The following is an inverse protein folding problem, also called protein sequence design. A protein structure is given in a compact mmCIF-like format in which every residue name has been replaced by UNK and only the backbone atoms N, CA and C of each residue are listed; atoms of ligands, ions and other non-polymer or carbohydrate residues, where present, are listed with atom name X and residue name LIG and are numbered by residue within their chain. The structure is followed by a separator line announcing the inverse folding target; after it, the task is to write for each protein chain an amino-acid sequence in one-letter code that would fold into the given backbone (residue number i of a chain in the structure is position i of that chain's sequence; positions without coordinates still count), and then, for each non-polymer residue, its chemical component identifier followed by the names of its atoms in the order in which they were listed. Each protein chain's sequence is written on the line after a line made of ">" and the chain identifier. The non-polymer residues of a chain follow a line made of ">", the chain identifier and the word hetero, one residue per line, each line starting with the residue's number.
data_IF_796912765892
#
_entry.id   IF_796912765892
#
_cell.length_a   1.000
_cell.length_b   1.000
_cell.length_c   1.000
_cell.angle_alpha   90.00
_cell.angle_beta   90.00
_cell.angle_gamma   90.00
#
_symmetry.space_group_name_H-M   'P 1'
#
loop_
_entity.id
_entity.type
_entity.pdbx_description
1 polymer ?
#
# COMPACT_ATOMS: atom_id res chain seq x y z
N UNK A 1 -4.50 -29.33 23.74
CA UNK A 1 -3.38 -28.52 23.12
C UNK A 1 -3.67 -27.26 22.63
N UNK A 2 -3.82 -26.39 23.48
CA UNK A 2 -3.74 -24.97 22.57
C UNK A 2 -2.99 -24.26 21.93
N UNK A 3 -3.39 -24.41 20.53
CA UNK A 3 -2.30 -23.59 19.23
C UNK A 3 -1.54 -22.71 19.83
N UNK A 4 -0.25 -23.25 19.97
CA UNK A 4 0.82 -21.85 20.14
C UNK A 4 0.18 -20.73 19.37
N UNK A 5 -0.41 -19.69 19.35
CA UNK A 5 -0.38 -18.64 18.43
C UNK A 5 1.00 -18.38 17.70
N UNK A 6 0.92 -18.14 16.35
CA UNK A 6 1.86 -18.07 15.82
C UNK A 6 2.48 -16.74 15.93
N UNK A 7 3.35 -16.61 16.21
CA UNK A 7 4.62 -14.87 16.16
C UNK A 7 4.47 -14.66 15.05
N UNK A 8 3.65 -13.42 14.69
CA UNK A 8 4.55 -12.83 13.16
C UNK A 8 5.98 -13.25 12.77
N UNK A 9 6.32 -13.53 11.76
CA UNK A 9 7.46 -13.49 11.13
C UNK A 9 8.41 -12.23 10.74
N UNK A 10 7.51 -11.58 10.40
CA UNK A 10 7.93 -9.90 9.33
C UNK A 10 6.87 -9.46 10.05
N UNK A 11 7.69 -8.00 9.65
CA UNK A 11 6.98 -6.63 10.39
C UNK A 11 7.13 -5.40 8.93
N UNK A 12 6.48 -5.36 8.74
CA UNK A 12 6.42 -4.16 7.43
C UNK A 12 5.84 -2.62 7.98
N UNK A 13 6.76 -1.62 7.35
CA UNK A 13 6.20 -0.01 8.11
C UNK A 13 6.32 0.46 6.45
N UNK A 14 5.25 0.89 5.89
CA UNK A 14 4.88 1.78 4.74
C UNK A 14 4.49 2.50 4.61
N UNK A 15 4.97 3.50 3.75
CA UNK A 15 4.99 5.48 4.13
C UNK A 15 3.39 5.94 3.31
N UNK A 16 2.53 4.76 2.75
CA UNK A 16 1.21 5.39 2.16
C UNK A 16 0.38 3.74 2.73
N UNK A 17 -0.80 4.03 2.73
CA UNK A 17 -1.57 3.21 2.68
C UNK A 17 -2.04 1.99 1.68
N UNK A 18 -2.07 2.24 0.16
CA UNK A 18 -1.70 1.79 -0.68
C UNK A 18 -0.92 1.03 -0.99
N UNK A 19 0.71 1.54 -1.02
CA UNK A 19 1.86 0.84 -0.88
C UNK A 19 1.91 -0.41 0.38
N UNK A 20 1.16 -0.31 1.22
CA UNK A 20 1.21 -1.01 2.72
C UNK A 20 0.03 -2.14 2.31
N UNK A 21 -1.15 -1.63 0.84
CA UNK A 21 -2.11 -2.86 1.05
C UNK A 21 -1.23 -3.93 -0.32
N UNK A 22 -0.49 -2.96 -1.71
CA UNK A 22 0.36 -3.67 -2.57
C UNK A 22 1.37 -4.67 -1.75
N UNK A 23 1.94 -4.38 -0.95
CA UNK A 23 2.84 -5.05 0.01
C UNK A 23 2.01 -6.02 0.49
N UNK A 24 1.51 -5.93 1.27
CA UNK A 24 0.59 -7.27 1.95
C UNK A 24 0.00 -7.95 1.30
N UNK A 25 -0.22 -8.08 0.16
CA UNK A 25 -0.93 -8.40 -1.61
C UNK A 25 0.05 -9.38 -1.81
N UNK A 26 1.25 -9.23 -1.76
CA UNK A 26 2.24 -9.74 -2.25
C UNK A 26 2.72 -10.89 -1.55
N UNK A 27 2.60 -10.66 0.00
CA UNK A 27 3.25 -11.61 1.18
C UNK A 27 2.14 -12.53 1.08
N UNK A 28 1.18 -12.31 0.66
CA UNK A 28 -0.08 -13.25 0.74
C UNK A 28 -0.30 -13.95 -0.46
N UNK A 29 -0.09 -13.62 -1.67
CA UNK A 29 0.11 -14.34 -2.60
C UNK A 29 1.35 -15.00 -3.04
N UNK A 30 2.40 -14.95 -1.98
CA UNK A 30 3.64 -15.55 -1.66
C UNK A 30 3.35 -16.69 -0.41
N UNK A 31 2.25 -17.24 0.50
CA UNK A 31 1.83 -17.77 1.35
C UNK A 31 2.17 -17.28 2.74
N UNK A 32 2.00 -16.32 2.80
CA UNK A 32 2.22 -15.67 4.13
C UNK A 32 0.31 -14.86 4.30
N UNK A 33 0.08 -15.40 5.57
CA UNK A 33 -1.20 -14.37 6.06
C UNK A 33 -0.53 -13.13 6.71
N UNK A 34 -1.39 -12.49 6.50
CA UNK A 34 -1.00 -10.45 6.35
C UNK A 34 -2.49 -9.54 6.92
N UNK A 35 -1.96 -9.04 7.78
CA UNK A 35 -2.62 -8.22 8.57
C UNK A 35 -1.80 -6.84 8.16
N UNK A 36 -2.85 -5.85 7.67
CA UNK A 36 -2.50 -4.57 7.63
C UNK A 36 -3.12 -3.77 8.78
N UNK A 37 -2.57 -2.97 9.62
CA UNK A 37 -2.60 -2.33 10.48
C UNK A 37 -2.60 -0.23 10.14
N UNK A 38 -3.95 0.10 10.41
CA UNK A 38 -4.06 1.84 10.23
C UNK A 38 -3.34 2.85 10.79
N UNK A 39 -2.26 2.83 10.88
CA UNK A 39 -1.54 3.62 11.91
C UNK A 39 -0.68 2.51 13.06
N UNK A 40 -0.31 2.86 13.86
CA UNK A 40 0.56 2.49 14.79
C UNK A 40 -0.43 1.68 16.28
N UNK A 41 -0.83 0.62 15.99
CA UNK A 41 -1.76 0.69 17.74
C UNK A 41 -1.28 0.93 18.64
N UNK A 42 -2.55 1.35 19.29
CA UNK A 42 -1.90 1.87 20.56
C UNK A 42 -1.27 0.77 21.79
N UNK A 43 -0.78 1.28 22.89
CA UNK A 43 0.10 0.83 23.82
C UNK A 43 -0.86 -0.57 24.20
N UNK A 44 -0.33 -1.99 24.38
CA UNK A 44 -0.99 -2.78 24.99
C UNK A 44 -2.50 -3.23 24.20
N UNK A 45 -2.85 -2.85 23.16
CA UNK A 45 -3.16 -3.25 21.99
C UNK A 45 -2.42 -4.26 21.21
N UNK A 46 -2.44 -5.17 21.80
CA UNK A 46 -2.10 -6.76 20.92
C UNK A 46 -3.03 -6.59 20.16
N UNK A 47 -2.49 -6.72 18.34
CA UNK A 47 -3.63 -7.15 17.78
C UNK A 47 -4.06 -8.56 18.66
N UNK A 48 -5.71 -8.92 18.78
CA UNK A 48 -6.38 -9.30 20.13
C UNK A 48 -5.30 -10.69 19.58
N UNK A 49 -5.26 -11.69 19.94
CA UNK A 49 -4.43 -12.97 20.25
C UNK A 49 -5.57 -13.75 19.21
N UNK A 50 -6.84 -13.52 18.59
CA UNK A 50 -7.53 -14.11 17.01
C UNK A 50 -6.68 -13.77 16.01
N UNK A 51 -5.61 -12.95 16.04
CA UNK A 51 -4.88 -12.86 14.59
C UNK A 51 -3.92 -13.64 14.24
N UNK A 52 -4.23 -15.25 13.65
CA UNK A 52 -3.21 -15.67 13.25
C UNK A 52 -2.44 -15.09 12.07
N UNK A 53 -1.61 -14.28 12.26
CA UNK A 53 -0.81 -13.61 10.76
C UNK A 53 0.65 -14.04 11.33
N UNK A 54 1.11 -14.06 9.84
CA UNK A 54 2.58 -14.42 9.62
C UNK A 54 3.31 -13.10 9.10
N UNK A 55 2.72 -12.11 9.07
CA UNK A 55 3.25 -10.63 8.51
C UNK A 55 2.02 -9.67 9.09
N UNK A 56 3.27 -8.70 9.43
CA UNK A 56 1.90 -7.19 9.72
C UNK A 56 2.37 -6.05 9.04
N UNK A 57 1.63 -5.56 8.12
CA UNK A 57 2.24 -4.72 7.29
C UNK A 57 1.86 -2.91 8.61
N UNK A 58 2.22 -2.27 9.11
CA UNK A 58 1.63 -0.64 9.62
C UNK A 58 2.23 0.08 8.18
N UNK A 59 0.44 0.65 8.12
CA UNK A 59 0.58 1.49 7.02
C UNK A 59 0.02 3.35 8.01
N UNK A 60 1.38 3.70 7.66
CA UNK A 60 1.68 5.25 8.07
C UNK A 60 1.14 5.91 6.86
N UNK A 61 0.92 7.61 7.19
CA UNK A 61 1.06 8.54 6.06
C UNK A 61 2.19 9.44 6.35
N UNK A 62 3.24 8.87 5.86
CA UNK A 62 4.78 9.69 6.38
C UNK A 62 5.65 9.74 4.87
N UNK A 63 4.96 9.41 3.87
CA UNK A 63 5.79 9.94 2.39
C UNK A 63 6.26 11.52 2.28
N UNK A 64 5.45 12.50 2.65
CA UNK A 64 5.77 13.78 2.50
C UNK A 64 5.39 14.43 3.80
N UNK A 65 5.21 13.44 4.87
CA UNK A 65 5.57 14.78 6.40
C UNK A 65 6.68 15.32 6.53
N UNK A 66 7.16 16.36 7.56
CA UNK A 66 8.43 16.58 7.67
C UNK A 66 9.04 15.04 8.19
N UNK A 67 10.57 15.26 7.44
CA UNK A 67 11.27 13.56 8.20
C UNK A 67 11.36 13.38 9.57
N UNK A 68 11.67 14.71 10.37
CA UNK A 68 11.25 14.18 11.79
C UNK A 68 10.04 13.25 12.55
N UNK A 69 9.13 13.82 12.11
CA UNK A 69 7.80 12.96 12.33
C UNK A 69 7.46 11.53 11.78
N UNK A 70 8.00 11.63 10.19
CA UNK A 70 7.74 10.26 9.47
C UNK A 70 8.92 9.24 10.33
N UNK A 71 10.23 9.81 10.84
CA UNK A 71 11.18 9.10 11.72
C UNK A 71 10.63 8.36 12.90
N UNK A 72 10.17 9.29 13.54
CA UNK A 72 9.39 9.27 14.66
C UNK A 72 7.86 8.24 14.89
N UNK A 73 7.33 8.33 13.94
CA UNK A 73 6.14 7.70 13.59
C UNK A 73 6.21 5.85 13.07
N UNK A 74 7.48 5.49 12.10
CA UNK A 74 8.34 4.76 12.03
C UNK A 74 9.06 3.84 12.91
N UNK A 75 9.63 4.74 13.77
CA UNK A 75 10.31 3.98 14.94
C UNK A 75 9.22 3.44 16.33
N UNK A 76 8.25 3.99 16.05
CA UNK A 76 7.17 3.82 16.96
C UNK A 76 6.61 2.58 16.35
N UNK A 77 6.00 2.74 15.18
CA UNK A 77 5.74 1.59 14.09
C UNK A 77 6.97 0.25 14.67
N UNK A 78 8.36 0.36 14.12
CA UNK A 78 9.37 -0.84 14.75
C UNK A 78 9.06 -1.02 15.78
N UNK A 79 9.46 -0.37 17.01
CA UNK A 79 8.93 -0.82 18.53
C UNK A 79 7.59 -1.62 18.69
N UNK A 80 6.74 -1.08 18.15
CA UNK A 80 4.77 -1.99 18.19
C UNK A 80 5.64 -3.44 17.73
N UNK A 81 6.20 -3.15 16.33
CA UNK A 81 5.91 -4.69 15.83
C UNK A 81 7.05 -5.66 16.65
N UNK A 82 7.98 -5.13 16.94
CA UNK A 82 9.20 -6.18 17.42
C UNK A 82 8.72 -6.42 18.92
N UNK A 83 7.80 -5.36 19.62
CA UNK A 83 6.73 -6.05 20.57
C UNK A 83 6.41 -7.64 20.18
N UNK A 84 5.36 -7.65 18.89
CA UNK A 84 4.99 -8.29 18.39
C UNK A 84 5.49 -9.91 18.02
N UNK A 85 6.64 -9.52 18.19
CA UNK A 85 7.69 -10.63 17.87
C UNK A 85 8.49 -10.86 16.17
N UNK A 86 7.65 -9.95 15.64
CA UNK A 86 8.19 -10.04 14.18
C UNK A 86 10.44 -10.31 14.14
N UNK A 87 10.54 -10.93 13.66
CA UNK A 87 12.11 -11.55 13.23
C UNK A 87 13.43 -10.58 11.99
N UNK A 88 12.57 -10.38 11.37
CA UNK A 88 12.73 -9.53 10.56
C UNK A 88 12.10 -8.07 9.78
N UNK A 89 12.84 -7.22 9.51
CA UNK A 89 11.78 -6.01 9.55
C UNK A 89 11.85 -5.60 7.59
N UNK A 90 10.62 -4.67 7.77
CA UNK A 90 10.93 -4.32 5.77
C UNK A 90 10.13 -2.95 5.69
N UNK A 91 11.40 -2.08 5.56
CA UNK A 91 10.86 -0.44 5.19
C UNK A 91 10.19 -0.37 3.77
N UNK A 92 8.78 0.07 3.17
CA UNK A 92 8.23 0.14 2.22
C UNK A 92 7.82 1.54 2.00
N UNK A 93 8.70 2.02 0.76
CA UNK A 93 7.96 3.18 -0.13
C UNK A 93 7.70 2.79 -1.58
N UNK A 94 7.35 3.63 -2.31
CA UNK A 94 6.95 4.07 -3.60
C UNK A 94 7.83 3.29 -4.60
N UNK A 95 7.33 2.42 -5.91
CA UNK A 95 8.12 2.24 -6.32
C UNK A 95 9.07 2.93 -7.73
N UNK A 96 8.81 4.10 -7.36
CA UNK A 96 8.97 5.47 -8.74
C UNK A 96 9.75 6.30 -7.24
N UNK A 97 10.44 5.59 -6.20
CA UNK A 97 11.23 6.77 -5.06
C UNK A 97 10.77 7.56 -4.76
N UNK A 98 9.69 7.68 -4.76
CA UNK A 98 9.05 9.30 -4.37
C UNK A 98 9.12 9.75 -2.90
N UNK A 99 10.35 10.83 -3.33
CA UNK A 99 11.09 11.15 -2.30
C UNK A 99 11.63 12.82 -2.46
N UNK A 100 12.16 13.84 -1.96
CA UNK A 100 12.66 14.95 -2.20
C UNK A 100 13.85 14.64 -1.66
N UNK A 101 14.83 15.33 -1.72
CA UNK A 101 16.48 15.80 -1.06
C UNK A 101 16.44 15.84 0.57
N UNK A 102 15.16 16.24 0.71
CA UNK A 102 15.39 16.22 2.75
C UNK A 102 14.39 15.08 3.14
N UNK A 103 13.83 13.76 1.95
CA UNK A 103 13.33 12.71 2.57
C UNK A 103 11.94 12.19 1.99
N UNK A 104 11.28 11.47 2.67
CA UNK A 104 11.66 10.74 4.22
C UNK A 104 12.29 9.73 3.63
N UNK A 105 12.72 9.00 2.16
CA UNK A 105 13.69 7.39 2.72
C UNK A 105 14.40 6.85 3.14
N UNK A 106 15.67 8.29 2.86
CA UNK A 106 16.91 8.45 3.39
C UNK A 106 17.07 8.46 5.23
N UNK A 107 16.14 9.47 5.83
CA UNK A 107 15.73 9.39 6.98
C UNK A 107 15.32 8.41 7.97
N UNK A 108 14.38 7.86 7.63
CA UNK A 108 13.90 6.79 8.22
C UNK A 108 14.26 5.35 7.69
N UNK A 109 15.25 5.28 6.75
CA UNK A 109 15.95 4.08 6.71
C UNK A 109 17.31 4.14 7.47
N UNK A 110 17.60 5.24 7.95
CA UNK A 110 19.00 5.51 8.72
C UNK A 110 18.37 5.11 9.91
N UNK A 111 17.33 5.52 10.34
CA UNK A 111 16.69 5.30 12.24
C UNK A 111 16.33 3.74 12.09
N UNK A 112 15.75 3.14 11.16
CA UNK A 112 15.52 2.21 11.56
C UNK A 112 16.49 0.90 11.06
N UNK A 113 17.25 1.19 10.62
CA UNK A 113 18.92 0.22 10.51
C UNK A 113 19.37 0.57 11.61
N UNK A 114 19.94 1.52 12.21
CA UNK A 114 20.17 1.92 13.36
C UNK A 114 19.13 1.03 14.79
N UNK A 115 18.07 1.22 14.69
CA UNK A 115 17.16 0.52 15.99
C UNK A 115 17.04 -1.27 15.50
N UNK A 116 17.15 -1.64 14.23
CA UNK A 116 17.38 -3.15 13.58
C UNK A 116 18.91 -3.67 13.88
N UNK A 117 19.63 -3.26 14.84
CA UNK A 117 21.13 -3.26 15.41
C UNK A 117 22.01 -3.37 13.64
N UNK A 118 21.18 -3.16 12.70
CA UNK A 118 22.13 -3.70 11.32
C UNK A 118 23.45 -2.94 10.87
N UNK A 119 23.75 -3.84 10.03
CA UNK A 119 24.55 -2.47 9.72
C UNK A 119 24.74 -2.56 8.07
N UNK A 120 23.62 -2.74 7.44
CA UNK A 120 23.63 -3.01 6.10
C UNK A 120 21.99 -3.13 5.94
N UNK A 121 21.62 -2.52 4.68
CA UNK A 121 20.03 -2.97 3.85
C UNK A 121 20.40 -2.64 2.77
N UNK A 122 19.87 -3.20 1.51
CA UNK A 122 19.10 -3.35 0.35
C UNK A 122 18.24 -2.03 0.06
N UNK A 123 18.59 -1.50 -1.01
CA UNK A 123 17.08 0.13 -1.57
C UNK A 123 16.86 -0.86 -2.51
N UNK A 124 15.50 -1.32 -3.32
CA UNK A 124 15.20 -1.86 -4.34
C UNK A 124 13.28 -1.41 -4.43
N UNK A 125 13.51 -0.43 -5.45
CA UNK A 125 12.16 -0.23 -5.70
C UNK A 125 11.91 -0.42 -6.62
N UNK A 126 12.19 -1.52 -7.47
CA UNK A 126 12.04 -2.56 -8.61
C UNK A 126 10.32 -3.27 -8.03
N UNK A 127 9.78 -3.20 -9.42
CA UNK A 127 8.77 -3.90 -9.86
C UNK A 127 7.90 -4.56 -10.88
N UNK A 128 8.91 -5.52 -11.98
CA UNK A 128 8.77 -5.97 -12.98
C UNK A 128 7.26 -6.29 -13.53
N UNK A 129 6.31 -6.47 -12.79
CA UNK A 129 5.02 -6.92 -12.94
C UNK A 129 4.53 -5.29 -13.60
N UNK A 130 5.03 -4.30 -13.08
CA UNK A 130 4.58 -2.73 -13.28
C UNK A 130 5.11 -2.02 -13.82
N UNK A 131 6.12 -2.76 -14.29
CA UNK A 131 7.03 -2.20 -15.23
C UNK A 131 8.08 -1.47 -14.66
N UNK A 132 8.36 -1.24 -13.45
CA UNK A 132 9.81 -0.55 -12.80
C UNK A 132 11.11 -1.83 -12.82
N UNK A 133 11.89 -1.37 -13.51
CA UNK A 133 13.15 -1.89 -13.47
C UNK A 133 14.63 -0.85 -13.07
N UNK A 134 15.76 -1.39 -12.66
CA UNK A 134 16.39 -0.70 -12.26
C UNK A 134 17.92 -1.89 -12.92
N UNK A 135 18.35 -0.77 -13.33
CA UNK A 135 19.95 -1.28 -14.21
C UNK A 135 20.51 -0.10 -14.06
N UNK A 136 22.37 -0.89 -13.34
CA UNK A 136 23.00 0.58 -12.88
C UNK A 136 22.57 1.28 -11.91
N UNK A 137 21.68 0.90 -11.00
CA UNK A 137 21.17 2.07 -10.33
C UNK A 137 20.26 3.28 -10.66
N UNK A 138 19.95 3.15 -12.22
CA UNK A 138 19.28 3.90 -12.95
C UNK A 138 17.52 3.29 -12.76
N UNK A 139 16.98 4.18 -12.45
CA UNK A 139 15.23 3.70 -12.13
C UNK A 139 14.04 3.64 -13.56
N UNK A 140 13.57 2.97 -14.02
CA UNK A 140 13.18 2.78 -15.53
C UNK A 140 12.02 2.74 -15.03
N UNK A 141 10.74 3.30 -15.64
CA UNK A 141 9.04 3.31 -15.78
C UNK A 141 9.22 3.02 -17.24
N UNK A 142 8.26 1.71 -17.48
CA UNK A 142 8.47 1.04 -18.38
C UNK A 142 9.79 1.12 -19.24
N UNK A 143 9.59 1.58 -20.83
CA UNK A 143 11.10 1.69 -21.45
C UNK A 143 11.54 3.19 -21.12
N UNK A 144 11.34 4.02 -20.49
CA UNK A 144 12.10 5.22 -20.32
C UNK A 144 12.46 5.45 -18.46
N UNK A 145 13.64 6.46 -18.21
CA UNK A 145 13.82 6.52 -17.15
C UNK A 145 12.98 7.33 -16.15
N UNK A 146 13.28 7.07 -14.84
CA UNK A 146 12.05 8.03 -14.15
C UNK A 146 12.17 8.74 -14.19
N UNK A 147 12.65 9.86 -14.73
CA UNK A 147 12.84 11.37 -15.10
C UNK A 147 12.36 11.93 -16.50
N UNK A 148 11.40 11.07 -17.17
CA UNK A 148 11.25 11.27 -18.66
C UNK A 148 9.75 10.56 -18.37
N UNK A 149 9.31 10.12 -17.07
CA UNK A 149 7.99 9.21 -17.04
C UNK A 149 6.94 9.77 -16.99
N UNK A 150 6.88 11.21 -16.12
CA UNK A 150 5.45 11.83 -16.05
C UNK A 150 5.84 11.94 -14.73
N UNK A 151 7.12 11.33 -13.79
CA UNK A 151 7.22 11.47 -12.52
C UNK A 151 7.77 13.04 -12.32
N UNK A 152 8.63 13.55 -13.30
CA UNK A 152 9.81 14.68 -13.01
C UNK A 152 8.57 15.54 -12.58
N UNK A 153 7.24 15.79 -13.21
CA UNK A 153 6.35 16.91 -13.28
C UNK A 153 5.10 16.22 -11.96
N UNK A 154 5.39 15.17 -10.76
CA UNK A 154 4.68 15.04 -9.89
C UNK A 154 4.50 15.78 -9.05
N UNK A 155 3.20 16.13 -8.28
CA UNK A 155 2.66 17.52 -7.84
C UNK A 155 3.73 18.08 -6.40
N UNK A 156 4.08 16.60 -5.40
CA UNK A 156 4.34 16.62 -4.30
C UNK A 156 6.04 16.21 -4.51
N UNK A 157 6.60 15.29 -5.49
CA UNK A 157 7.68 14.51 -5.02
C UNK A 157 8.18 14.43 -6.85
N UNK A 158 8.79 15.85 -7.38
CA UNK A 158 8.87 15.50 -8.37
C UNK A 158 10.28 14.85 -8.99
N UNK A 159 10.13 13.78 -9.88
CA UNK A 159 11.89 12.88 -9.20
C UNK A 159 12.90 13.54 -10.64
N UNK A 160 13.78 13.98 -10.76
CA UNK A 160 14.56 14.89 -12.03
C UNK A 160 15.17 13.93 -12.00
N UNK A 161 15.76 12.80 -11.19
CA UNK A 161 16.94 12.26 -11.18
C UNK A 161 16.69 10.43 -11.53
N UNK A 162 16.78 9.90 -12.23
CA UNK A 162 17.11 8.33 -12.61
C UNK A 162 17.65 7.36 -11.59
N UNK A 163 19.01 8.46 -11.88
CA UNK A 163 20.10 7.73 -10.57
C UNK A 163 19.67 7.40 -8.84
N UNK A 164 18.98 6.18 -8.51
CA UNK A 164 19.02 6.21 -7.26
C UNK A 164 19.85 6.22 -6.28
N UNK A 165 21.26 6.01 -6.97
CA UNK A 165 22.50 5.85 -5.93
C UNK A 165 22.80 7.48 -5.47
N UNK A 166 22.63 8.33 -6.15
CA UNK A 166 22.36 9.76 -6.42
C UNK A 166 21.50 10.13 -5.48
N UNK A 167 20.43 10.35 -5.92
CA UNK A 167 18.93 10.13 -5.19
C UNK A 167 18.88 10.03 -3.37
N UNK A 168 19.25 8.94 -3.18
CA UNK A 168 19.41 8.31 -2.20
C UNK A 168 20.38 9.32 -1.13
N UNK A 169 21.49 8.98 -1.72
CA UNK A 169 22.66 9.71 -1.18
C UNK A 169 22.26 11.30 -0.93
N UNK A 170 21.88 11.77 -1.57
CA UNK A 170 20.94 13.38 -0.86
C UNK A 170 20.37 13.14 -0.22
N UNK A 171 19.92 12.32 0.48
CA UNK A 171 19.13 12.34 2.04
C UNK A 171 19.48 11.41 3.20
N UNK A 172 20.64 10.92 2.71
CA UNK A 172 20.92 10.34 3.98
C UNK A 172 22.56 10.72 3.75
N UNK A 173 23.57 10.84 5.06
CA UNK A 173 24.75 10.61 5.74
C UNK A 173 25.42 9.29 5.70
N UNK A 174 24.57 8.38 5.28
CA UNK A 174 25.62 6.93 5.21
C UNK A 174 25.72 7.04 4.17
N UNK A 175 27.01 6.09 3.87
CA UNK A 175 27.10 5.83 2.46
C UNK A 175 26.26 4.84 1.71
N UNK A 176 26.21 5.11 0.25
CA UNK A 176 25.53 4.91 -0.37
C UNK A 176 26.03 3.90 -1.24
N UNK A 177 25.82 2.77 -1.98
CA UNK A 177 26.66 1.90 -3.04
C UNK A 177 25.62 1.35 -3.57
N UNK A 178 25.98 -0.03 -4.53
CA UNK A 178 25.19 -0.46 -5.49
C UNK A 178 26.07 -1.78 -5.47
N UNK A 179 24.86 -2.61 -6.03
CA UNK A 179 24.81 -4.28 -6.14
C UNK A 179 24.35 -4.41 -7.39
N UNK A 180 25.16 -4.08 -8.66
CA UNK A 180 24.33 -4.80 -9.61
C UNK A 180 24.27 -5.31 -10.68
N UNK A 181 23.31 -5.25 -11.60
CA UNK A 181 22.50 -6.95 -12.63
C UNK A 181 23.50 -7.88 -12.37
N UNK A 182 24.90 -7.49 -13.09
CA UNK A 182 26.10 -8.85 -13.21
C UNK A 182 26.16 -9.64 -11.86
N UNK A 183 25.90 -8.69 -10.82
CA UNK A 183 26.40 -9.46 -9.54
C UNK A 183 25.13 -10.38 -8.93
N UNK A 184 24.11 -9.24 -9.28
CA UNK A 184 22.23 -10.76 -9.34
C UNK A 184 22.45 -11.86 -10.21
N UNK A 185 22.43 -11.62 -11.30
CA UNK A 185 22.53 -12.55 -12.63
C UNK A 185 23.51 -13.78 -12.04
N UNK A 186 24.65 -13.75 -11.33
CA UNK A 186 25.07 -15.10 -10.45
C UNK A 186 25.19 -15.59 -9.21
N UNK A 187 23.71 -15.23 -8.71
CA UNK A 187 22.55 -15.75 -7.49
C UNK A 187 22.73 -15.08 -6.47
N UNK A 188 22.12 -15.75 -5.39
CA UNK A 188 22.51 -15.37 -4.12
C UNK A 188 23.37 -15.13 -3.17
N UNK A 189 24.52 -16.01 -3.52
CA UNK A 189 26.01 -16.57 -3.22
C UNK A 189 26.71 -15.18 -3.01
N UNK A 190 26.64 -14.75 -4.69
CA UNK A 190 27.49 -13.71 -5.08
C UNK A 190 26.66 -12.42 -4.51
N UNK A 191 25.24 -12.24 -4.22
CA UNK A 191 24.84 -10.96 -3.68
C UNK A 191 25.64 -10.92 -2.25
N UNK A 192 25.50 -11.87 -1.75
CA UNK A 192 25.77 -11.88 -0.29
C UNK A 192 27.26 -11.69 -0.16
N UNK A 193 28.00 -12.01 -0.99
CA UNK A 193 29.61 -11.67 -1.04
C UNK A 193 29.75 -10.49 -1.13
N UNK A 194 28.90 -9.51 -2.23
CA UNK A 194 28.30 -8.14 -2.91
C UNK A 194 28.21 -7.74 -1.84
N UNK A 195 27.24 -7.70 -0.44
CA UNK A 195 27.13 -7.10 0.62
C UNK A 195 28.16 -7.17 1.50
N UNK A 196 28.89 -8.17 1.86
CA UNK A 196 29.95 -8.10 2.62
C UNK A 196 30.91 -7.26 2.11
N UNK A 197 31.64 -7.23 0.79
CA UNK A 197 32.57 -6.21 0.19
C UNK A 197 31.81 -4.46 0.72
N UNK A 198 30.69 -4.77 0.51
CA UNK A 198 30.01 -3.20 0.45
C UNK A 198 30.18 -2.62 1.76
N UNK A 199 29.98 -3.84 2.78
CA UNK A 199 29.82 -3.31 4.36
C UNK A 199 31.27 -3.16 5.05
N UNK A 200 32.68 -3.99 4.47
CA UNK A 200 33.91 -3.85 4.35
C UNK A 200 34.32 -1.93 4.29
N UNK A 201 33.70 -1.79 3.31
CA UNK A 201 34.04 -0.30 2.51
C UNK A 201 33.16 0.58 3.29
N UNK A 202 32.25 0.14 4.06
CA UNK A 202 31.91 1.04 5.39
C UNK A 202 30.02 1.99 4.66
N UNK A 203 29.69 1.07 3.14
CA UNK A 203 28.74 0.88 2.69
C UNK A 203 27.88 0.66 3.66
N UNK A 204 26.90 1.25 3.83
CA UNK A 204 25.27 1.00 4.79
C UNK A 204 23.86 0.80 3.62
N UNK A 205 23.78 1.38 2.89
CA UNK A 205 22.94 0.90 1.94
C UNK A 205 23.28 0.53 0.60
N UNK A 206 22.90 -0.16 -0.19
CA UNK A 206 22.99 -0.21 -1.53
C UNK A 206 21.63 -0.48 -2.51
N UNK A 207 21.77 0.55 -3.67
CA UNK A 207 20.82 0.14 -4.43
C UNK A 207 20.95 -1.19 -4.83
N UNK A 208 20.01 -2.07 -5.50
CA UNK A 208 20.12 -3.29 -5.75
C UNK A 208 19.06 -3.61 -6.97
N UNK A 209 20.06 -3.26 -8.25
CA UNK A 209 19.40 -3.94 -9.39
C UNK A 209 18.25 -4.50 -9.53
N UNK A 210 17.37 -4.80 -10.45
CA UNK A 210 15.92 -5.95 -10.49
C UNK A 210 15.82 -5.72 -11.96
N UNK A 211 15.53 -6.52 -13.11
CA UNK A 211 15.43 -6.05 -14.33
C UNK A 211 14.29 -7.17 -14.67
N UNK A 212 14.34 -8.30 -13.49
CA UNK A 212 12.63 -9.50 -14.01
C UNK A 212 12.50 -9.55 -12.47
N UNK A 213 11.63 -10.09 -12.30
CA UNK A 213 11.06 -11.51 -10.92
C UNK A 213 12.31 -12.49 -10.23
N UNK A 214 12.87 -12.69 -11.03
CA UNK A 214 13.58 -13.31 -10.94
C UNK A 214 15.02 -13.15 -9.84
N UNK A 215 15.23 -11.77 -10.29
CA UNK A 215 16.15 -10.81 -9.67
C UNK A 215 15.73 -10.66 -8.23
N UNK A 216 14.56 -10.69 -8.06
CA UNK A 216 13.95 -10.11 -7.08
C UNK A 216 13.56 -11.11 -6.07
N UNK A 217 13.50 -12.78 -6.54
CA UNK A 217 13.73 -13.88 -5.81
C UNK A 217 15.03 -14.00 -5.64
N UNK A 218 16.15 -13.76 -6.26
CA UNK A 218 17.93 -14.19 -5.79
C UNK A 218 18.16 -12.75 -4.88
N UNK A 219 17.51 -11.68 -4.79
CA UNK A 219 17.67 -10.52 -4.23
C UNK A 219 16.97 -11.18 -2.61
N UNK A 220 16.07 -11.30 -2.64
CA UNK A 220 15.09 -11.90 -1.36
C UNK A 220 15.73 -13.02 -0.45
N UNK A 221 16.76 -13.85 -0.90
CA UNK A 221 17.35 -15.18 -0.96
C UNK A 221 18.83 -14.97 -0.30
N UNK A 222 19.01 -13.75 -0.55
CA UNK A 222 20.46 -12.85 -0.24
C UNK A 222 20.43 -12.31 0.66
N UNK A 223 18.91 -11.54 1.05
CA UNK A 223 18.74 -10.39 2.33
C UNK A 223 18.13 -11.91 3.39
N UNK A 224 18.34 -13.17 3.43
CA UNK A 224 17.84 -13.70 4.46
C UNK A 224 17.82 -13.08 5.93
N UNK A 225 19.32 -13.05 5.94
CA UNK A 225 20.20 -13.12 7.36
C UNK A 225 19.97 -11.23 7.48
N UNK A 226 19.33 -10.34 6.94
CA UNK A 226 19.70 -8.73 6.52
C UNK A 226 18.36 -8.79 8.24
N UNK A 227 18.53 -7.71 9.56
CA UNK A 227 17.21 -7.30 9.98
C UNK A 227 16.40 -6.59 9.46
N UNK A 228 17.12 -5.91 8.51
CA UNK A 228 16.12 -4.97 7.34
C UNK A 228 16.31 -4.92 6.15
N UNK A 229 15.25 -5.40 5.34
CA UNK A 229 14.74 -4.71 4.02
C UNK A 229 14.34 -3.64 3.47
N UNK A 230 14.66 -2.89 2.37
CA UNK A 230 13.83 -1.80 2.24
C UNK A 230 13.73 -1.76 0.60
N UNK A 231 12.42 -0.87 -0.24
CA UNK A 231 12.17 -1.22 -0.79
C UNK A 231 10.59 -1.28 -1.50
N UNK A 232 10.32 -1.22 -2.63
CA UNK A 232 9.05 -1.59 -3.08
C UNK A 232 8.35 -2.93 -2.47
N UNK A 233 7.16 -3.56 -3.60
CA UNK A 233 6.44 -4.36 -2.85
C UNK A 233 7.11 -5.88 -3.83
N UNK A 234 7.89 -5.45 -5.09
CA UNK A 234 8.44 -6.38 -5.58
C UNK A 234 9.37 -7.30 -4.85
N UNK A 235 10.63 -6.69 -4.28
CA UNK A 235 11.90 -7.43 -3.68
C UNK A 235 10.74 -8.11 -2.54
N UNK A 236 9.73 -8.13 -1.74
CA UNK A 236 9.28 -9.04 -0.89
C UNK A 236 8.64 -10.31 -1.24
N UNK A 237 8.42 -10.19 -2.76
CA UNK A 237 8.45 -11.46 -3.20
C UNK A 237 9.02 -12.43 -3.04
N UNK A 238 10.23 -12.78 -2.85
CA UNK A 238 11.30 -13.58 -2.44
C UNK A 238 12.21 -13.75 -1.11
N UNK A 239 11.05 -13.11 -0.05
CA UNK A 239 10.90 -13.32 1.55
C UNK A 239 10.46 -14.38 2.44
N UNK A 240 8.85 -15.04 1.61
CA UNK A 240 8.20 -16.17 2.39
C UNK A 240 9.25 -16.88 2.20
N UNK A 241 9.98 -17.72 1.47
CA UNK A 241 10.86 -18.53 1.08
C UNK A 241 12.00 -18.91 1.98
N UNK A 242 12.27 -17.70 2.35
CA UNK A 242 13.17 -17.73 3.59
C UNK A 242 12.75 -18.55 5.09
N UNK A 243 11.72 -18.09 5.35
CA UNK A 243 11.22 -18.69 6.30
C UNK A 243 10.92 -20.16 6.03
N UNK A 244 10.22 -20.63 4.83
CA UNK A 244 9.85 -22.13 5.28
C UNK A 244 10.74 -22.66 4.79
N UNK A 245 12.15 -22.39 3.98
CA UNK A 245 13.34 -23.41 4.34
C UNK A 245 13.98 -22.79 5.73
N UNK A 246 13.70 -22.35 6.75
CA UNK A 246 14.11 -22.44 7.69
C UNK A 246 13.14 -23.19 8.83
N UNK A 247 12.25 -23.54 8.38
CA UNK A 247 11.42 -24.31 9.11
C UNK A 247 10.27 -23.60 9.82
N UNK A 248 10.21 -22.56 9.64
CA UNK A 248 9.71 -21.13 10.50
C UNK A 248 8.12 -21.05 9.99
N UNK A 249 7.86 -20.67 8.56
CA UNK A 249 6.24 -20.63 7.80
C UNK A 249 6.34 -22.04 7.33
N UNK A 250 4.87 -22.73 7.86
CA UNK A 250 4.28 -23.86 6.60
C UNK A 250 4.10 -23.46 5.42
N UNK A 251 4.14 -24.09 4.50
CA UNK A 251 3.33 -24.58 3.34
C UNK A 251 1.98 -24.21 3.68
N UNK A 252 1.31 -23.35 2.69
CA UNK A 252 -0.41 -23.02 3.05
C UNK A 252 -0.96 -22.78 1.62
N UNK A 253 -2.11 -22.76 1.33
CA UNK A 253 -2.67 -22.53 0.62
C UNK A 253 -3.74 -21.63 0.50
N UNK A 254 -4.40 -21.56 1.60
CA UNK A 254 -5.22 -20.69 2.49
C UNK A 254 -4.93 -19.28 3.10
N UNK A 255 -3.82 -18.83 3.20
CA UNK A 255 -3.06 -17.58 3.33
C UNK A 255 -4.01 -16.31 2.96
N UNK A 256 -4.76 -16.50 1.79
CA UNK A 256 -5.69 -15.32 1.30
C UNK A 256 -7.11 -15.49 1.93
N UNK A 257 -7.19 -16.40 2.48
CA UNK A 257 -9.04 -16.79 3.60
C UNK A 257 -9.34 -15.55 4.27
N UNK A 258 -10.54 -15.31 3.47
CA UNK A 258 -11.19 -14.16 4.22
C UNK A 258 -12.59 -14.86 5.40
N UNK A 259 -12.69 -14.08 6.50
CA UNK A 259 -14.33 -14.73 7.26
C UNK A 259 -15.37 -13.98 6.06
N UNK A 260 -16.42 -14.86 5.89
CA UNK A 260 -17.50 -14.52 5.18
C UNK A 260 -18.07 -13.41 5.75
N UNK A 261 -18.81 -12.44 5.15
CA UNK A 261 -18.82 -10.72 5.17
C UNK A 261 -20.65 -10.67 4.89
N UNK A 262 -21.34 -11.08 5.35
CA UNK A 262 -22.84 -10.91 5.42
C UNK A 262 -22.75 -9.70 5.32
N UNK A 263 -24.38 -8.93 5.03
CA UNK A 263 -24.28 -7.93 4.99
C UNK A 263 -24.80 -6.99 3.17
N UNK A 264 -25.00 -5.94 3.49
CA UNK A 264 -25.25 -5.23 2.05
C UNK A 264 -24.26 -4.65 1.40
N UNK A 265 -24.05 -4.32 0.26
CA UNK A 265 -22.62 -3.40 -0.75
C UNK A 265 -22.70 -1.92 -1.15
N UNK A 266 -21.72 -1.46 -1.03
CA UNK A 266 -21.75 0.09 -1.82
C UNK A 266 -20.85 0.21 -2.36
N UNK A 267 -20.66 1.09 -3.50
CA UNK A 267 -19.33 1.45 -4.21
C UNK A 267 -19.18 2.72 -4.01
N UNK A 268 -18.02 3.49 -3.55
CA UNK A 268 -17.78 4.89 -3.36
C UNK A 268 -16.74 5.41 -4.24
N UNK A 269 -16.96 6.36 -4.89
CA UNK A 269 -15.56 6.70 -6.42
C UNK A 269 -15.01 8.09 -6.03
N UNK A 270 -13.82 8.65 -5.59
CA UNK A 270 -13.97 10.45 -5.76
C UNK A 270 -12.28 10.01 -6.48
N UNK A 271 -11.61 9.23 -7.05
CA UNK A 271 -10.78 9.41 -7.92
C UNK A 271 -11.48 9.83 -8.98
N UNK A 272 -10.68 10.94 -9.91
CA UNK A 272 -10.98 11.79 -11.08
C UNK A 272 -9.96 10.93 -12.39
N UNK A 273 -9.01 9.99 -12.33
CA UNK A 273 -8.15 9.17 -13.18
C UNK A 273 -9.17 8.35 -14.17
N UNK A 274 -8.63 8.25 -15.52
CA UNK A 274 -8.91 8.06 -17.07
C UNK A 274 -9.64 6.63 -16.53
N UNK A 275 -8.62 5.36 -15.64
CA UNK A 275 -9.14 4.31 -14.99
C UNK A 275 -10.79 4.55 -14.20
N UNK A 276 -10.73 5.08 -13.33
CA UNK A 276 -12.12 5.34 -12.77
C UNK A 276 -13.22 6.09 -13.64
N UNK A 277 -12.95 7.14 -14.48
CA UNK A 277 -14.08 7.38 -15.18
C UNK A 277 -14.51 6.37 -16.12
N UNK A 278 -13.68 5.47 -16.52
CA UNK A 278 -13.70 4.12 -17.28
C UNK A 278 -15.08 3.18 -16.94
N UNK A 279 -14.58 2.66 -15.35
CA UNK A 279 -15.41 2.09 -14.34
C UNK A 279 -16.71 2.11 -13.93
N UNK A 280 -16.63 3.74 -13.62
CA UNK A 280 -17.80 4.53 -13.44
C UNK A 280 -18.61 4.91 -14.74
N UNK A 281 -18.38 4.73 -15.70
CA UNK A 281 -19.28 5.03 -17.22
C UNK A 281 -19.49 3.28 -17.39
N UNK A 282 -18.82 2.29 -17.09
CA UNK A 282 -19.74 0.93 -17.57
C UNK A 282 -20.50 0.79 -16.16
N UNK A 283 -20.45 1.07 -15.02
CA UNK A 283 -21.33 1.16 -14.09
C UNK A 283 -22.45 1.74 -14.55
N UNK A 284 -22.43 2.50 -14.67
CA UNK A 284 -23.90 3.58 -15.22
C UNK A 284 -24.68 2.97 -16.08
N UNK A 285 -24.11 2.22 -17.34
CA UNK A 285 -24.88 1.70 -17.84
C UNK A 285 -26.47 0.79 -17.67
N UNK A 286 -25.98 0.02 -16.66
CA UNK A 286 -27.05 -0.48 -16.52
C UNK A 286 -27.36 -0.09 -14.78
N UNK A 287 -26.58 0.15 -13.89
CA UNK A 287 -27.19 0.46 -12.64
C UNK A 287 -27.19 1.69 -11.52
N UNK A 288 -27.96 1.91 -10.73
CA UNK A 288 -28.08 2.71 -9.97
C UNK A 288 -27.11 3.78 -9.72
N UNK A 289 -26.88 4.80 -9.52
CA UNK A 289 -25.70 5.43 -9.00
C UNK A 289 -26.17 7.57 -8.89
N UNK A 290 -25.76 7.54 -7.92
CA UNK A 290 -25.97 9.17 -7.44
C UNK A 290 -24.29 10.12 -7.92
N UNK A 291 -24.42 11.03 -8.41
CA UNK A 291 -23.28 11.68 -8.44
C UNK A 291 -23.19 12.73 -7.39
N UNK A 292 -21.74 12.91 -7.04
CA UNK A 292 -21.76 14.15 -5.83
C UNK A 292 -21.48 15.16 -6.41
N UNK A 293 -22.24 16.68 -6.48
CA UNK A 293 -21.29 17.80 -6.78
C UNK A 293 -20.79 18.64 -5.70
N UNK A 294 -19.51 18.66 -5.90
CA UNK A 294 -18.58 19.55 -5.00
C UNK A 294 -18.98 20.73 -4.66
N UNK A 295 -19.23 21.84 -5.26
CA UNK A 295 -19.99 23.06 -5.01
C UNK A 295 -21.40 23.03 -4.75
N UNK A 296 -22.47 22.24 -4.99
CA UNK A 296 -23.31 21.97 -4.23
C UNK A 296 -23.09 21.55 -2.63
N UNK A 297 -22.37 20.53 -2.04
CA UNK A 297 -22.08 20.76 -1.55
C UNK A 297 -20.90 21.83 -0.20
N UNK A 298 -20.08 22.47 -0.99
CA UNK A 298 -19.64 23.47 -0.61
C UNK A 298 -20.64 24.83 -0.36
N UNK A 299 -21.87 25.08 -0.98
CA UNK A 299 -23.22 25.82 -0.43
C UNK A 299 -23.83 25.40 0.80
N UNK A 300 -23.31 24.17 1.42
CA UNK A 300 -24.02 23.17 2.40
C UNK A 300 -25.44 23.09 1.95
N UNK A 301 -25.65 22.53 0.52
CA UNK A 301 -26.89 21.85 0.19
C UNK A 301 -26.27 20.65 1.06
N UNK A 302 -27.76 19.38 1.22
CA UNK A 302 -27.79 18.20 1.73
C UNK A 302 -27.31 16.84 1.10
N UNK A 303 -25.87 17.20 0.39
CA UNK A 303 -25.44 16.40 -0.58
C UNK A 303 -25.62 14.60 0.24
N UNK A 304 -25.33 14.92 1.29
CA UNK A 304 -24.98 13.41 2.01
C UNK A 304 -26.65 12.74 2.36
N UNK A 305 -27.41 13.63 2.86
CA UNK A 305 -29.05 13.22 3.12
C UNK A 305 -28.93 12.60 1.75
N UNK A 306 -29.26 13.40 0.39
CA UNK A 306 -30.04 12.75 -0.67
C UNK A 306 -28.98 11.58 -1.42
N UNK A 307 -27.71 11.79 -0.83
CA UNK A 307 -27.33 10.72 -1.52
C UNK A 307 -27.54 9.60 -0.53
N UNK A 308 -28.27 9.20 0.43
CA UNK A 308 -28.24 8.17 2.08
C UNK A 308 -29.84 7.58 1.61
N UNK A 309 -30.43 9.06 0.77
CA UNK A 309 -32.07 8.89 0.72
C UNK A 309 -32.00 7.85 -0.81
N UNK A 310 -31.06 7.95 -1.27
CA UNK A 310 -31.13 7.47 -2.66
C UNK A 310 -30.26 6.17 -2.57
N UNK A 311 -29.35 6.13 -1.52
CA UNK A 311 -29.17 4.69 -1.09
C UNK A 311 -30.36 3.60 -1.02
N UNK A 312 -31.10 4.47 0.31
CA UNK A 312 -32.31 3.73 0.60
C UNK A 312 -33.44 3.31 -0.46
N UNK A 313 -33.19 4.06 -1.52
CA UNK A 313 -34.46 3.56 -2.47
C UNK A 313 -34.41 2.39 -3.24
N UNK A 314 -32.92 1.97 -3.07
CA UNK A 314 -32.04 0.80 -4.53
C UNK A 314 -31.69 -0.58 -3.54
N UNK A 315 -31.40 0.08 -2.43
CA UNK A 315 -30.88 -1.30 -1.12
C UNK A 315 -31.78 -2.34 -1.11
N UNK A 316 -31.75 -4.01 -1.39
CA UNK A 316 -30.17 -4.52 -1.35
C UNK A 316 -29.53 -4.31 -2.57
N UNK A 317 -29.42 -3.78 -3.19
CA UNK A 317 -28.82 -3.51 -4.83
C UNK A 317 -27.78 -2.78 -4.56
N UNK A 318 -26.69 -3.19 -4.98
CA UNK A 318 -25.42 -2.30 -4.98
C UNK A 318 -25.61 -0.84 -5.54
N UNK A 319 -25.12 0.15 -5.19
CA UNK A 319 -24.98 1.50 -5.58
C UNK A 319 -24.10 2.04 -5.94
N UNK A 320 -23.99 2.80 -6.72
CA UNK A 320 -22.22 3.75 -6.92
C UNK A 320 -23.09 4.69 -6.53
N UNK A 321 -21.83 5.69 -5.67
CA UNK A 321 -21.67 6.94 -5.14
C UNK A 321 -20.58 7.87 -5.54
N UNK A 322 -20.51 8.91 -6.42
CA UNK A 322 -19.32 8.96 -6.82
C UNK A 322 -19.29 10.57 -7.46
N UNK A 323 -17.92 11.11 -7.00
CA UNK A 323 -17.31 12.23 -7.16
C UNK A 323 -16.32 12.55 -8.10
N UNK A 324 -16.35 11.09 -9.02
CA UNK A 324 -15.41 11.17 -10.12
C UNK A 324 -15.92 11.97 -11.50
N UNK A 325 -14.84 12.76 -12.23
CA UNK A 325 -15.52 13.42 -13.40
C UNK A 325 -14.05 14.17 -13.97
N UNK A 326 -14.26 14.75 -15.60
CA UNK A 326 -13.49 14.73 -16.12
C UNK A 326 -12.41 15.93 -15.92
N UNK A 327 -10.92 15.86 -16.28
CA UNK A 327 -10.21 16.82 -15.72
C UNK A 327 -10.08 18.32 -16.03
N UNK A 328 -11.55 18.93 -17.09
CA UNK A 328 -12.24 19.90 -16.70
C UNK A 328 -12.58 20.52 -15.81
N UNK A 329 -13.73 19.73 -15.17
CA UNK A 329 -14.43 19.72 -14.61
C UNK A 329 -13.68 19.83 -13.16
N UNK A 330 -12.73 19.02 -13.13
CA UNK A 330 -11.99 19.19 -12.03
C UNK A 330 -11.40 20.87 -11.61
N UNK A 331 -10.94 21.19 -12.56
CA UNK A 331 -10.15 22.26 -13.01
C UNK A 331 -10.90 23.59 -12.96
N UNK A 332 -12.09 23.05 -13.13
CA UNK A 332 -13.32 24.10 -12.50
C UNK A 332 -13.88 24.12 -11.52
N UNK A 333 -13.61 23.10 -10.61
CA UNK A 333 -14.17 23.24 -9.20
C UNK A 333 -13.19 23.69 -8.31
N UNK A 334 -11.94 22.80 -8.49
CA UNK A 334 -10.37 23.61 -8.14
C UNK A 334 -10.64 25.31 -8.47
N UNK A 335 -10.85 25.86 -9.64
CA UNK A 335 -10.66 27.28 -9.78
C UNK A 335 -11.61 27.87 -8.55
N UNK A 336 -12.74 27.16 -8.21
CA UNK A 336 -13.67 28.29 -7.55
C UNK A 336 -13.94 27.74 -5.99
N UNK A 337 -12.98 26.53 -5.54
CA UNK A 337 -12.67 26.10 -4.15
C UNK A 337 -10.97 26.59 -3.37
N UNK A 338 -10.38 26.30 -4.56
CA UNK A 338 -8.84 25.55 -3.83
C UNK A 338 -8.77 24.48 -4.32
N UNK A 339 -7.34 23.91 -4.94
CA UNK A 339 -7.58 22.54 -5.05
C UNK A 339 -7.60 21.59 -3.93
N UNK A 340 -6.58 21.97 -2.42
CA UNK A 340 -6.67 21.44 -1.22
C UNK A 340 -8.36 21.59 -1.07
N UNK A 341 -8.94 22.70 -0.95
CA UNK A 341 -10.17 22.27 -0.03
C UNK A 341 -11.45 21.73 -1.43
N UNK A 342 -11.38 21.65 -2.48
CA UNK A 342 -12.06 20.93 -3.17
C UNK A 342 -11.76 19.24 -2.71
N UNK A 343 -10.76 18.73 -3.06
CA UNK A 343 -10.70 17.53 -2.44
C UNK A 343 -10.88 16.73 -1.21
N UNK A 344 -10.41 17.81 -0.36
CA UNK A 344 -10.35 17.61 1.48
C UNK A 344 -12.50 17.94 1.51
N UNK A 345 -13.23 18.44 0.87
CA UNK A 345 -14.27 18.22 0.75
C UNK A 345 -15.19 17.07 -0.09
N UNK A 346 -14.91 16.68 -1.07
CA UNK A 346 -15.14 15.63 -1.43
C UNK A 346 -14.83 14.11 -0.50
N UNK A 347 -13.75 14.41 -0.26
CA UNK A 347 -13.06 12.88 0.60
C UNK A 347 -14.04 13.45 2.24
N UNK A 348 -14.63 13.83 2.77
CA UNK A 348 -15.37 14.51 3.87
C UNK A 348 -16.55 14.34 3.59
N UNK A 349 -17.00 14.32 2.32
CA UNK A 349 -18.79 13.67 1.78
C UNK A 349 -18.96 12.90 1.60
N UNK A 350 -17.64 12.40 1.12
CA UNK A 350 -17.72 10.69 0.46
C UNK A 350 -17.39 9.77 1.95
N UNK A 351 -16.70 10.17 3.05
CA UNK A 351 -16.56 9.37 4.32
C UNK A 351 -17.83 9.86 5.02
N UNK A 352 -18.48 10.85 5.32
CA UNK A 352 -20.07 10.91 6.01
C UNK A 352 -21.36 9.82 4.92
N UNK A 353 -20.69 9.71 4.00
CA UNK A 353 -21.52 9.00 3.07
C UNK A 353 -21.48 7.54 3.60
N UNK A 354 -20.31 7.34 3.88
CA UNK A 354 -19.35 5.61 4.12
C UNK A 354 -20.52 5.56 5.53
N UNK A 355 -20.15 6.46 6.05
CA UNK A 355 -20.59 6.45 7.49
C UNK A 355 -22.41 6.04 7.69
N UNK A 356 -23.15 6.81 6.93
CA UNK A 356 -24.58 6.51 6.83
C UNK A 356 -24.72 5.26 5.78
N UNK A 357 -23.97 5.43 5.31
CA UNK A 357 -24.55 3.66 4.79
C UNK A 357 -24.01 2.49 5.36
N UNK A 358 -22.77 2.17 6.38
CA UNK A 358 -22.38 1.65 7.24
C UNK A 358 -23.98 1.83 8.48
N UNK A 359 -24.36 2.18 8.60
CA UNK A 359 -25.73 2.31 9.57
C UNK A 359 -27.19 1.57 8.80
N UNK A 360 -26.96 1.91 7.32
CA UNK A 360 -28.53 1.25 6.46
C UNK A 360 -27.55 -0.10 6.71
N UNK A 361 -26.86 -0.89 6.82
CA UNK A 361 -26.32 -2.18 7.01
C UNK A 361 -25.61 -2.48 5.53
N UNK A 362 -24.85 -1.60 5.16
CA UNK A 362 -23.50 -1.86 4.16
C UNK A 362 -22.45 -2.30 5.31
N UNK A 363 -22.36 -3.20 4.68
CA UNK A 363 -21.16 -4.33 5.27
C UNK A 363 -19.72 -4.24 4.20
N UNK A 364 -20.17 -4.40 2.86
CA UNK A 364 -19.22 -4.48 1.99
C UNK A 364 -19.10 -2.81 1.00
N UNK A 365 -17.72 -2.28 1.41
CA UNK A 365 -17.11 -1.21 0.36
C UNK A 365 -16.20 -1.38 -0.57
N UNK A 366 -16.40 -1.02 -1.82
CA UNK A 366 -15.29 -1.11 -2.71
C UNK A 366 -15.36 0.31 -3.03
N UNK A 367 -13.91 1.17 -2.85
CA UNK A 367 -13.64 2.58 -2.48
C UNK A 367 -12.48 2.84 -3.79
N UNK A 368 -12.84 3.69 -4.72
CA UNK A 368 -12.21 4.24 -5.82
C UNK A 368 -11.43 5.57 -5.50
N UNK A 369 -10.08 5.21 -4.91
CA UNK A 369 -9.20 6.92 -5.12
C UNK A 369 -8.58 6.63 -3.59
N UNK A 370 -7.29 7.10 -3.44
CA UNK A 370 -6.46 6.79 -2.57
C UNK A 370 -6.62 7.96 -1.48
N UNK A 371 -6.61 9.11 -1.36
CA UNK A 371 -7.45 10.11 -0.53
C UNK A 371 -8.78 9.33 -0.14
N UNK A 372 -9.49 9.18 -1.62
CA UNK A 372 -10.87 8.68 -0.69
C UNK A 372 -10.92 7.68 0.12
N UNK A 373 -10.06 6.60 0.05
CA UNK A 373 -9.95 5.31 0.39
C UNK A 373 -9.70 5.89 1.85
N UNK A 374 -8.32 6.58 2.29
CA UNK A 374 -8.24 7.17 3.84
C UNK A 374 -9.68 7.88 4.15
N UNK A 375 -9.89 8.74 4.07
CA UNK A 375 -11.11 9.40 4.15
C UNK A 375 -12.36 8.20 4.79
N UNK A 376 -12.67 7.32 3.83
CA UNK A 376 -13.40 5.89 4.54
C UNK A 376 -12.92 5.35 5.39
N UNK A 377 -12.02 4.72 5.21
CA UNK A 377 -11.52 3.62 5.91
C UNK A 377 -11.04 4.34 7.56
N UNK A 378 -10.47 5.81 7.88
CA UNK A 378 -10.84 6.24 8.92
C UNK A 378 -11.88 6.87 9.44
N UNK A 379 -13.44 7.07 8.80
CA UNK A 379 -14.66 7.46 9.25
C UNK A 379 -15.22 6.19 9.45
N UNK A 380 -15.12 4.96 9.12
CA UNK A 380 -15.16 3.85 9.74
C UNK A 380 -14.78 3.04 10.43
N UNK A 381 -13.96 4.31 11.38
CA UNK A 381 -13.03 3.41 12.44
C UNK A 381 -12.47 2.44 12.08
N UNK A 382 -11.66 1.91 10.88
CA UNK A 382 -10.73 0.96 10.77
C UNK A 382 -9.54 1.22 11.06
N UNK A 383 -9.53 -0.23 11.72
CA UNK A 383 -8.39 -0.37 12.84
C UNK A 383 -6.78 -1.15 12.46
N UNK A 384 -7.33 -2.54 11.71
CA UNK A 384 -6.66 -3.31 10.77
C UNK A 384 -7.51 -4.37 9.91
N UNK A 385 -6.79 -4.43 9.05
CA UNK A 385 -7.19 -5.39 7.95
C UNK A 385 -6.53 -6.99 7.56
N UNK A 386 -6.84 -8.12 7.60
CA UNK A 386 -7.16 -8.51 7.01
C UNK A 386 -7.22 -9.31 5.46
N UNK A 387 -6.08 -9.49 4.71
CA UNK A 387 -5.66 -9.41 3.37
C UNK A 387 -6.43 -10.48 2.72
N UNK A 388 -7.14 -10.23 1.66
CA UNK A 388 -7.54 -11.39 0.71
C UNK A 388 -7.09 -11.87 -0.23
N UNK A 389 -7.80 -12.64 -1.05
CA UNK A 389 -7.35 -12.32 -2.48
C UNK A 389 -7.22 -11.47 -3.36
N UNK A 390 -6.21 -11.25 -4.76
CA UNK A 390 -6.35 -10.38 -5.65
C UNK A 390 -7.36 -10.40 -6.06
N UNK A 391 -8.17 -8.76 -6.55
CA UNK A 391 -9.33 -8.83 -7.38
C UNK A 391 -8.67 -8.14 -8.23
N UNK A 392 -7.71 -7.76 -8.74
CA UNK A 392 -7.10 -7.07 -9.97
C UNK A 392 -5.59 -6.71 -9.41
N UNK A 393 -4.66 -6.55 -10.32
CA UNK A 393 -3.17 -5.94 -9.56
C UNK A 393 -2.76 -5.53 -8.69
N UNK A 394 -2.67 -5.38 -7.56
CA UNK A 394 -1.93 -4.32 -6.71
C UNK A 394 -3.42 -3.72 -5.58
N UNK A 395 -4.82 -4.43 -5.86
CA UNK A 395 -5.98 -4.73 -5.57
C UNK A 395 -6.25 -5.69 -4.87
N UNK A 396 -6.29 -6.11 -3.56
CA UNK A 396 -6.88 -7.14 -2.90
C UNK A 396 -8.25 -6.97 -2.03
N UNK A 397 -8.91 -8.21 -1.86
CA UNK A 397 -10.08 -8.22 -1.08
C UNK A 397 -9.59 -7.87 0.65
N UNK A 398 -10.36 -7.44 0.97
CA UNK A 398 -9.79 -7.47 2.83
C UNK A 398 -10.50 -7.08 3.68
N UNK A 399 -10.89 -7.60 4.66
CA UNK A 399 -11.76 -7.97 5.61
C UNK A 399 -11.49 -6.77 7.15
N UNK A 400 -12.04 -6.37 7.93
CA UNK A 400 -11.45 -6.17 8.72
C UNK A 400 -11.98 -6.81 10.32
N UNK A 401 -10.87 -7.01 11.53
CA UNK A 401 -10.67 -7.52 12.15
C UNK A 401 -11.65 -7.51 13.45
N UNK A 402 -12.96 -7.60 13.36
CA UNK A 402 -13.99 -7.21 14.37
C UNK A 402 -15.09 -7.87 14.63
N UNK A 403 -15.37 -7.83 15.43
CA UNK A 403 -17.22 -8.81 15.88
C UNK A 403 -17.65 -8.85 14.87
N UNK A 404 -17.95 -7.67 13.96
CA UNK A 404 -18.57 -7.94 12.97
C UNK A 404 -17.71 -6.76 11.83
N UNK A 405 -17.52 -7.73 11.34
CA UNK A 405 -16.21 -7.39 10.21
C UNK A 405 -16.89 -6.49 8.73
N UNK A 406 -16.18 -5.83 8.37
CA UNK A 406 -16.41 -5.19 7.62
C UNK A 406 -15.58 -5.73 5.54
N UNK A 407 -16.57 -5.74 4.77
CA UNK A 407 -15.33 -6.68 3.30
C UNK A 407 -15.09 -4.96 2.80
N UNK A 408 -13.84 -4.54 2.44
CA UNK A 408 -13.28 -3.89 2.00
C UNK A 408 -12.26 -3.87 0.70
N UNK A 409 -12.58 -3.29 -0.72
CA UNK A 409 -11.35 -3.45 -1.69
C UNK A 409 -11.23 -1.76 -2.05
N UNK A 410 -9.61 -1.52 -1.52
CA UNK A 410 -9.68 -0.20 -1.35
C UNK A 410 -8.56 0.32 -2.67
N UNK A 411 -9.20 0.47 -3.52
CA UNK A 411 -8.78 0.96 -5.58
C UNK A 411 -7.94 2.24 -5.04
N UNK A 412 -6.58 2.10 -5.61
CA UNK A 412 -5.85 3.37 -6.48
C UNK A 412 -6.84 3.68 -7.46
N UNK A 413 -6.50 5.29 -7.99
CA UNK A 413 -7.01 5.62 -8.81
C UNK A 413 -7.19 5.09 -10.37
N UNK A 414 -5.68 4.98 -10.67
CA UNK A 414 -4.91 4.01 -12.26
C UNK A 414 -5.54 2.98 -12.08
N UNK A 415 -5.51 1.97 -10.95
CA UNK A 415 -6.03 0.44 -11.06
C UNK A 415 -7.20 -0.26 -11.50
N UNK A 416 -7.38 -1.21 -11.42
CA UNK A 416 -8.15 -1.97 -12.20
C UNK A 416 -8.75 -2.15 -13.59
N UNK A 417 -9.56 -2.95 -14.21
CA UNK A 417 -10.09 -2.78 -15.28
C UNK A 417 -11.52 -2.49 -15.76
N UNK A 418 -11.97 -2.26 -16.75
CA UNK A 418 -13.11 -1.47 -16.70
C UNK A 418 -14.38 -1.94 -15.58
N UNK A 419 -14.31 -3.44 -15.77
CA UNK A 419 -15.28 -4.17 -15.51
C UNK A 419 -15.10 -4.16 -13.30
N UNK A 420 -13.89 -3.54 -13.19
CA UNK A 420 -13.77 -3.57 -11.01
C UNK A 420 -14.31 -3.69 -10.22
N UNK A 421 -15.42 -2.59 -10.59
CA UNK A 421 -16.63 -3.00 -9.98
C UNK A 421 -17.24 -3.99 -9.03
N UNK A 422 -17.58 -4.76 -10.33
CA UNK A 422 -18.31 -5.69 -10.37
C UNK A 422 -17.34 -7.02 -9.64
N UNK A 423 -16.02 -7.24 -9.77
CA UNK A 423 -15.45 -8.15 -9.72
C UNK A 423 -15.37 -7.88 -7.96
N UNK A 424 -14.80 -6.84 -7.63
CA UNK A 424 -14.79 -6.42 -6.30
C UNK A 424 -15.58 -6.94 -5.32
N UNK A 425 -16.74 -6.81 -5.78
CA UNK A 425 -18.19 -6.76 -5.40
C UNK A 425 -18.56 -8.40 -5.09
N UNK A 426 -17.92 -9.29 -6.30
CA UNK A 426 -18.12 -10.67 -6.20
C UNK A 426 -17.02 -10.97 -5.12
N UNK A 427 -15.73 -10.42 -5.52
CA UNK A 427 -14.72 -11.00 -4.21
C UNK A 427 -15.18 -10.70 -2.81
N UNK A 428 -15.80 -10.06 -2.43
CA UNK A 428 -16.04 -9.53 -1.38
C UNK A 428 -17.54 -10.21 -0.81
N UNK A 429 -18.23 -10.85 -1.76
CA UNK A 429 -19.05 -12.07 -1.66
C UNK A 429 -18.72 -13.26 -1.68
N UNK A 430 -17.44 -13.67 -1.28
CA UNK A 430 -16.80 -15.04 -1.05
C UNK A 430 -16.84 -15.79 -2.23
N UNK A 431 -17.80 -15.03 -3.47
CA UNK A 431 -17.75 -15.85 -5.00
C UNK A 431 -16.27 -15.57 -5.60
N UNK A 432 -15.53 -16.13 -5.39
CA UNK A 432 -13.68 -15.91 -6.16
C UNK A 432 -14.37 -17.10 -7.39
#
# INVERSE_FOLDING_TARGET
>A
MTASASRPLLGCIADDFTGATDLANMLVKSGMRTVQTIGVPADGAALDTMVDADAIVVALKSRTTPAADAVAQSLAAYAWLRAQGCRQFFFKYCSTFDSTDAGNIGPVADALLEAAGGGFAIVCPAFPENGRTIFRGHLFVGDVPLNESGMEHHPLTPMKDANLVRVLQRQTTSKVGLIRYDTIAQGAAAVRARIDALRADGTRFAIADALSDHDLHVLGEACANLPLVTGGSGVALGLPENFRRAGLLPERDNAASLPRIDGLSAVLAGSASKATNAQVAAWRESRPSFRIDPLAASRGEPVVDDALAFARSHLPQPVLIYATTSPDEVKAVQQALGVEAAGHLVESTLAAIARGLRELGVRKFVVAGGETSGAVVQALDVKSLQIGAQIDPGVPATATIDAQPLGLALKSGNFGTVDFFDKALRALNGAA
#
